data_IF_857354718585
#
_entry.id   IF_857354718585
#
_cell.length_a   1.000
_cell.length_b   1.000
_cell.length_c   1.000
_cell.angle_alpha   90.00
_cell.angle_beta   90.00
_cell.angle_gamma   90.00
#
_symmetry.space_group_name_H-M   'P 1'
#
loop_
_entity.id
_entity.type
_entity.pdbx_description
1 polymer ?
#
# COMPACT_ATOMS: atom_id res chain seq x y z
N UNK A 1 -9.37 -7.21 -10.21
CA UNK A 1 -7.87 -7.23 -9.57
C UNK A 1 -6.50 -6.41 -9.74
N UNK A 2 -5.87 -6.25 -9.28
CA UNK A 2 -5.09 -5.83 -9.22
C UNK A 2 -3.29 -5.54 -9.39
N UNK A 3 -2.43 -5.28 -10.25
CA UNK A 3 -1.36 -5.23 -10.02
C UNK A 3 -0.15 -4.11 -8.94
N UNK A 4 0.48 -4.99 -8.10
CA UNK A 4 1.20 -5.01 -6.84
C UNK A 4 2.61 -6.13 -6.99
N UNK A 5 3.11 -5.53 -6.30
CA UNK A 5 4.96 -5.51 -5.96
C UNK A 5 4.53 -6.31 -4.52
N UNK A 6 4.62 -8.13 -4.45
CA UNK A 6 4.52 -8.85 -2.75
C UNK A 6 6.10 -9.07 -2.72
N UNK A 7 5.99 -9.35 -0.75
CA UNK A 7 7.13 -9.90 -0.83
C UNK A 7 6.83 -11.27 0.48
N UNK A 8 6.89 -12.01 -0.36
CA UNK A 8 6.16 -13.61 0.61
C UNK A 8 7.50 -13.80 1.62
N UNK A 9 9.09 -13.79 1.25
CA UNK A 9 9.93 -13.93 1.90
C UNK A 9 10.77 -12.74 2.22
N UNK A 10 11.76 -12.40 3.26
CA UNK A 10 12.75 -11.23 3.05
C UNK A 10 13.87 -11.86 2.31
N UNK A 11 14.70 -10.90 1.99
CA UNK A 11 15.87 -11.04 1.12
C UNK A 11 16.36 -9.52 0.36
N UNK A 12 17.19 -9.91 -1.01
CA UNK A 12 17.41 -8.56 -1.52
C UNK A 12 16.34 -8.68 -2.92
N UNK A 13 16.72 -8.13 -3.86
CA UNK A 13 15.40 -7.30 -4.80
C UNK A 13 14.94 -8.52 -5.17
N UNK A 14 15.00 -9.79 -5.53
CA UNK A 14 14.76 -10.97 -5.94
C UNK A 14 14.11 -11.57 -5.27
N UNK A 15 13.34 -10.94 -4.17
CA UNK A 15 12.15 -11.63 -3.32
C UNK A 15 10.56 -10.43 -3.75
N UNK A 16 10.49 -9.55 -4.75
CA UNK A 16 9.97 -8.81 -5.10
C UNK A 16 9.38 -9.12 -6.30
N UNK A 17 8.02 -9.71 -6.27
CA UNK A 17 7.16 -10.03 -6.73
C UNK A 17 6.23 -9.30 -7.92
N UNK A 18 5.95 -9.16 -8.88
CA UNK A 18 4.62 -8.42 -9.39
C UNK A 18 3.75 -9.27 -9.32
N UNK A 19 2.61 -9.23 -9.28
CA UNK A 19 1.39 -10.33 -9.07
C UNK A 19 0.29 -9.57 -8.78
N UNK A 20 -0.73 -10.21 -9.47
CA UNK A 20 -2.17 -9.52 -9.19
C UNK A 20 -2.66 -10.01 -7.63
N UNK A 21 -3.78 -8.86 -7.32
CA UNK A 21 -4.12 -9.46 -5.88
C UNK A 21 -5.22 -8.90 -5.68
N UNK A 22 -6.24 -8.99 -5.08
CA UNK A 22 -7.36 -8.37 -4.38
C UNK A 22 -7.42 -7.64 -3.62
N UNK A 23 -8.00 -6.74 -4.52
CA UNK A 23 -7.95 -5.19 -2.90
C UNK A 23 -9.45 -5.54 -2.51
N UNK A 24 -9.57 -5.67 -0.85
CA UNK A 24 -11.60 -5.75 -0.38
C UNK A 24 -11.98 -4.18 -0.28
N UNK A 25 -13.06 -4.18 -0.79
CA UNK A 25 -13.77 -2.96 -0.16
C UNK A 25 -13.45 -2.23 1.30
N UNK A 26 -13.19 -0.93 1.19
CA UNK A 26 -12.80 -0.17 2.45
C UNK A 26 -13.54 -0.82 3.86
N UNK A 27 -13.09 -1.51 4.89
CA UNK A 27 -13.82 -0.99 5.88
C UNK A 27 -13.87 0.02 6.91
N UNK A 28 -14.93 -0.42 7.67
CA UNK A 28 -15.21 1.43 8.90
C UNK A 28 -14.12 2.17 8.57
N UNK A 29 -14.09 3.44 8.76
CA UNK A 29 -13.33 4.21 9.15
C UNK A 29 -11.66 3.99 8.07
N UNK A 30 -11.61 3.48 6.71
CA UNK A 30 -10.79 3.59 5.41
C UNK A 30 -11.17 3.73 4.21
N UNK A 31 -9.99 4.32 3.61
CA UNK A 31 -10.83 4.76 1.76
C UNK A 31 -9.65 3.64 1.56
N UNK A 32 -9.68 3.84 0.23
CA UNK A 32 -9.55 3.24 -0.82
C UNK A 32 -9.16 4.08 -1.79
N UNK A 33 -8.16 4.45 -2.35
CA UNK A 33 -7.19 4.85 -3.74
C UNK A 33 -6.63 4.25 -4.27
N UNK A 34 -7.17 4.87 -5.33
CA UNK A 34 -6.22 4.54 -6.48
C UNK A 34 -4.86 5.57 -6.88
N UNK A 35 -4.46 4.96 -6.67
CA UNK A 35 -2.29 5.80 -6.94
C UNK A 35 -2.39 6.46 -8.05
N UNK A 36 -1.45 7.54 -8.12
CA UNK A 36 -0.75 7.95 -9.01
C UNK A 36 0.36 7.78 -8.54
N UNK A 37 1.14 8.14 -7.64
CA UNK A 37 2.12 7.83 -7.63
C UNK A 37 2.74 7.25 -6.21
N UNK A 38 3.43 6.67 -6.18
CA UNK A 38 3.88 6.14 -4.71
C UNK A 38 5.56 6.04 -4.72
N UNK A 39 5.97 6.33 -3.85
CA UNK A 39 7.25 6.30 -3.18
C UNK A 39 8.13 5.84 -3.23
N UNK A 40 9.16 5.78 -3.15
CA UNK A 40 10.28 4.89 -3.09
C UNK A 40 11.20 5.12 -2.23
N UNK A 41 11.77 4.36 -0.98
CA UNK A 41 12.17 5.49 0.21
C UNK A 41 13.35 3.91 0.68
N UNK A 42 14.44 4.39 0.85
CA UNK A 42 15.42 3.33 1.63
C UNK A 42 14.53 2.91 2.70
N UNK A 43 14.08 3.05 3.78
CA UNK A 43 13.06 2.53 4.13
C UNK A 43 12.53 1.19 4.26
N UNK A 44 12.08 1.20 2.64
CA UNK A 44 11.61 -0.10 2.06
C UNK A 44 12.23 -1.18 1.66
N UNK A 45 14.19 -0.80 2.05
CA UNK A 45 14.72 -1.77 1.76
C UNK A 45 15.19 -2.62 3.40
N UNK A 46 14.65 -1.62 4.59
CA UNK A 46 14.63 -2.60 5.63
C UNK A 46 13.64 -3.24 5.92
N UNK A 47 12.41 -3.07 5.37
CA UNK A 47 11.37 -3.99 5.64
C UNK A 47 11.60 -5.41 4.60
N UNK A 48 12.33 -5.52 3.34
CA UNK A 48 12.62 -6.32 2.50
C UNK A 48 13.44 -7.22 3.18
N UNK A 49 14.59 -6.51 3.82
CA UNK A 49 15.78 -7.61 4.28
C UNK A 49 15.37 -8.07 5.76
N UNK A 50 13.99 -8.00 6.53
CA UNK A 50 13.82 -8.06 7.75
C UNK A 50 14.25 -7.55 8.74
N UNK A 51 15.09 -6.38 8.06
CA UNK A 51 15.87 -5.67 9.42
C UNK A 51 14.68 -5.06 10.72
N UNK A 52 13.67 -4.92 9.85
CA UNK A 52 12.23 -4.52 10.41
C UNK A 52 11.48 -4.88 10.02
N UNK A 53 11.26 -6.31 11.05
CA UNK A 53 9.98 -7.27 10.61
C UNK A 53 8.66 -6.63 10.76
N UNK A 54 8.19 -7.27 9.71
CA UNK A 54 6.62 -6.99 9.54
C UNK A 54 5.59 -8.68 9.01
N UNK A 55 4.50 -8.75 8.94
CA UNK A 55 3.86 -10.01 8.61
C UNK A 55 3.97 -10.24 7.49
N UNK A 56 4.38 -11.42 7.00
CA UNK A 56 4.00 -11.45 5.51
C UNK A 56 3.27 -12.46 4.98
N UNK A 57 2.90 -12.16 3.86
CA UNK A 57 3.70 -11.31 2.88
C UNK A 57 3.02 -10.27 3.08
N UNK A 58 3.52 -9.04 2.40
CA UNK A 58 3.42 -7.38 2.28
C UNK A 58 3.57 -7.01 0.87
N UNK A 59 2.68 -5.54 0.78
CA UNK A 59 2.97 -5.31 -0.48
C UNK A 59 4.28 -4.10 0.17
N UNK A 60 5.30 -3.61 -0.24
CA UNK A 60 6.18 -2.65 0.39
C UNK A 60 5.53 -1.07 -0.10
N UNK A 61 6.50 -0.34 0.12
CA UNK A 61 5.90 1.04 0.27
C UNK A 61 5.51 1.55 1.53
N UNK A 62 5.72 2.83 1.61
CA UNK A 62 5.25 3.72 2.91
C UNK A 62 4.78 4.73 2.06
N UNK A 63 4.32 5.28 1.29
CA UNK A 63 3.69 6.57 0.64
C UNK A 63 2.87 6.59 -0.68
N UNK A 64 2.03 7.30 -0.67
CA UNK A 64 1.30 7.19 -1.72
C UNK A 64 0.85 8.65 -1.85
N UNK A 65 0.47 8.84 -3.30
CA UNK A 65 -0.71 10.05 -3.35
C UNK A 65 -1.77 9.15 -4.92
N UNK A 66 -2.89 9.93 -4.75
CA UNK A 66 -3.68 9.07 -5.75
C UNK A 66 -5.35 9.67 -5.34
N UNK A 67 -6.08 8.87 -5.87
CA UNK A 67 -7.50 10.02 -6.15
C UNK A 67 -8.65 8.61 -4.87
N UNK A 68 -9.32 9.54 -4.13
CA UNK A 68 -10.59 8.21 -3.50
C UNK A 68 -11.31 7.40 -4.36
N UNK A 69 -11.07 6.75 -4.66
CA UNK A 69 -12.54 5.85 -5.31
C UNK A 69 -13.53 5.02 -4.42
N UNK A 70 -13.13 5.03 -3.28
CA UNK A 70 -14.21 4.56 -2.19
C UNK A 70 -13.99 4.63 -1.24
N UNK A 71 -15.08 4.58 -0.25
CA UNK A 71 -14.57 5.04 1.14
C UNK A 71 -15.46 4.14 2.37
N UNK A 72 -15.26 4.34 3.35
CA UNK A 72 -15.45 2.80 4.30
C UNK A 72 -16.91 3.69 5.25
N UNK A 73 -17.48 2.80 5.79
CA UNK A 73 -17.99 3.04 6.80
C UNK A 73 -17.93 3.92 7.67
N UNK A 74 -18.61 5.45 8.24
CA UNK A 74 -18.14 6.75 9.37
C UNK A 74 -16.99 7.26 8.39
N UNK A 75 -16.30 7.34 7.36
CA UNK A 75 -15.76 8.17 6.90
C UNK A 75 -16.49 9.18 6.30
N UNK A 76 -16.10 10.47 6.83
CA UNK A 76 -16.42 11.71 6.99
C UNK A 76 -16.12 12.91 6.02
N UNK A 77 -14.86 13.04 6.10
CA UNK A 77 -13.12 14.08 5.73
C UNK A 77 -12.87 13.88 4.34
N UNK A 78 -13.34 12.56 3.82
CA UNK A 78 -13.34 12.35 2.55
C UNK A 78 -14.20 11.21 1.95
N UNK A 79 -14.49 11.69 0.38
CA UNK A 79 -15.23 11.44 -0.53
C UNK A 79 -14.81 11.12 -1.71
N UNK A 80 -15.12 10.13 -2.73
CA UNK A 80 -14.97 9.81 -4.06
C UNK A 80 -14.66 10.69 -4.88
N UNK A 81 -13.54 10.48 -5.55
CA UNK A 81 -13.09 11.96 -6.12
C UNK A 81 -11.83 12.65 -6.05
N UNK A 82 -11.62 12.61 -4.41
CA UNK A 82 -10.24 13.66 -3.98
C UNK A 82 -8.92 12.93 -4.22
N UNK A 83 -8.16 14.26 -4.25
CA UNK A 83 -7.06 13.65 -4.70
C UNK A 83 -6.48 13.76 -2.94
N UNK A 84 -5.33 12.65 -2.96
CA UNK A 84 -5.18 12.42 -1.50
C UNK A 84 -3.60 12.10 -1.81
N UNK A 85 -2.88 12.15 -0.47
CA UNK A 85 -1.49 11.95 -0.28
C UNK A 85 -1.59 11.54 0.86
N UNK A 86 -0.49 10.30 1.20
CA UNK A 86 -0.20 9.73 2.78
C UNK A 86 1.24 9.73 2.69
N UNK A 87 1.76 9.00 4.10
CA UNK A 87 3.20 8.70 4.17
C UNK A 87 2.76 7.95 5.91
N UNK A 88 4.41 6.88 5.90
CA UNK A 88 4.13 6.11 7.21
C UNK A 88 3.11 4.88 7.60
N UNK A 89 2.58 4.78 6.12
CA UNK A 89 1.35 3.41 6.27
C UNK A 89 1.98 2.24 4.93
N UNK A 90 1.91 1.45 5.68
CA UNK A 90 3.22 0.04 4.99
C UNK A 90 1.88 -0.34 3.80
N UNK A 91 2.49 -0.68 2.41
CA UNK A 91 1.39 -0.54 1.44
C UNK A 91 1.53 0.30 0.30
N UNK A 92 2.39 1.36 0.13
CA UNK A 92 2.12 1.71 -0.87
C UNK A 92 1.57 2.02 -2.23
#
# INVERSE_FOLDING_TARGET
MVKAIRVHETGGPEVLKYEDIEIPAPDKGEIQIRQHAIGVNFLDVYYRTGMYPTPLPYTPGNEGAGEVVAVGKGVKDFKVGDRVAYSGTLGG
#
